data_IF_542043607994
#
_entry.id   IF_542043607994
#
_cell.length_a   1.000
_cell.length_b   1.000
_cell.length_c   1.000
_cell.angle_alpha   90.00
_cell.angle_beta   90.00
_cell.angle_gamma   90.00
#
_symmetry.space_group_name_H-M   'P 1'
#
loop_
_entity.id
_entity.type
_entity.pdbx_description
1 polymer ?
#
# COMPACT_ATOMS: atom_id res chain seq x y z
N UNK A 1 21.47 -30.13 33.62
CA UNK A 1 21.21 -29.63 32.51
C UNK A 1 19.81 -28.73 33.16
N UNK A 2 19.73 -27.25 32.66
CA UNK A 2 18.74 -26.56 32.51
C UNK A 2 17.96 -26.67 31.12
N UNK A 3 16.19 -27.05 31.44
CA UNK A 3 15.70 -27.83 30.47
C UNK A 3 15.14 -26.39 29.85
N UNK A 4 15.99 -26.53 28.29
CA UNK A 4 15.08 -25.35 27.40
C UNK A 4 13.40 -25.29 27.68
N UNK A 5 13.33 -23.44 28.36
CA UNK A 5 11.58 -23.61 28.64
C UNK A 5 10.89 -23.26 26.96
N UNK A 6 10.12 -24.25 26.62
CA UNK A 6 9.27 -23.97 25.38
C UNK A 6 8.49 -22.56 25.43
N UNK A 7 8.83 -21.79 24.81
CA UNK A 7 8.62 -20.46 24.39
C UNK A 7 7.05 -20.45 24.44
N UNK A 8 6.25 -19.87 25.17
CA UNK A 8 4.64 -20.06 25.39
C UNK A 8 4.32 -19.01 24.50
N UNK A 9 3.48 -19.11 23.57
CA UNK A 9 2.85 -18.86 22.68
C UNK A 9 2.08 -16.98 23.35
N UNK A 10 2.85 -16.34 23.33
CA UNK A 10 1.63 -14.86 23.93
C UNK A 10 1.15 -14.26 22.94
N UNK A 11 -0.24 -14.80 23.82
CA UNK A 11 -1.11 -13.98 22.82
C UNK A 11 -1.38 -12.43 23.52
N UNK A 12 -1.90 -11.58 22.26
CA UNK A 12 -1.50 -9.97 22.52
C UNK A 12 -2.74 -9.68 23.54
N UNK A 13 -2.59 -8.70 24.38
CA UNK A 13 -3.31 -8.37 25.33
C UNK A 13 -3.91 -7.14 24.45
N UNK A 14 -5.69 -7.76 24.56
CA UNK A 14 -6.55 -7.09 23.97
C UNK A 14 -6.87 -5.25 24.39
N UNK A 15 -7.44 -4.46 24.19
CA UNK A 15 -7.65 -3.11 24.52
C UNK A 15 -8.45 -3.15 26.24
N UNK A 16 -9.54 -3.52 25.89
CA UNK A 16 -9.93 -3.60 27.38
C UNK A 16 -9.03 -4.78 28.27
N UNK A 17 -8.31 -5.19 28.24
CA UNK A 17 -7.03 -5.38 29.22
C UNK A 17 -6.38 -4.62 29.46
N UNK A 18 -5.93 -3.93 28.75
CA UNK A 18 -5.04 -2.76 28.54
C UNK A 18 -5.79 -1.75 29.76
N UNK A 19 -7.00 -1.28 29.18
CA UNK A 19 -7.76 -0.16 29.58
C UNK A 19 -7.94 -0.84 31.06
N UNK A 20 -8.49 -2.05 31.72
CA UNK A 20 -8.35 -2.60 32.99
C UNK A 20 -7.04 -2.16 33.80
N UNK A 21 -5.89 -3.01 33.10
CA UNK A 21 -4.15 -2.50 33.22
C UNK A 21 -4.44 -1.21 34.22
N UNK A 22 -4.64 -0.62 33.42
CA UNK A 22 -4.14 0.92 33.51
C UNK A 22 -5.20 1.69 34.77
N UNK A 23 -6.52 1.17 34.49
CA UNK A 23 -7.38 2.03 35.22
C UNK A 23 -6.73 1.20 37.35
N UNK A 24 -6.39 -0.28 37.08
CA UNK A 24 -6.23 -0.85 38.58
C UNK A 24 -5.05 -0.17 38.51
N UNK A 25 -4.06 -0.08 37.60
CA UNK A 25 -2.86 0.85 38.19
C UNK A 25 -2.46 2.10 38.49
N UNK A 26 -3.36 2.97 37.81
CA UNK A 26 -3.92 4.18 38.75
C UNK A 26 -4.75 4.38 39.91
N UNK A 27 -5.43 3.22 40.17
CA UNK A 27 -5.54 3.05 41.51
C UNK A 27 -4.24 2.43 42.60
N UNK A 28 -3.52 2.43 41.91
CA UNK A 28 -2.01 2.15 42.91
C UNK A 28 -2.52 0.98 43.24
N UNK A 29 -2.61 -0.26 42.31
CA UNK A 29 -2.68 -1.60 42.91
C UNK A 29 -1.59 -2.21 42.66
N UNK A 30 -1.25 -3.27 43.41
CA UNK A 30 0.31 -3.99 43.30
C UNK A 30 0.01 -5.02 42.12
N UNK A 31 1.23 -4.97 41.53
CA UNK A 31 1.15 -5.87 40.00
C UNK A 31 0.68 -7.30 40.12
N UNK A 32 0.87 -7.93 41.32
CA UNK A 32 0.35 -9.25 41.78
C UNK A 32 -0.99 -9.16 41.80
N UNK A 33 -1.73 -8.34 42.19
CA UNK A 33 -3.35 -8.11 42.18
C UNK A 33 -3.87 -7.82 40.45
N UNK A 34 -3.04 -7.23 39.98
CA UNK A 34 -3.45 -7.11 38.82
C UNK A 34 -3.60 -8.18 38.01
N UNK A 35 -1.99 -9.09 38.31
CA UNK A 35 -2.06 -10.28 37.44
C UNK A 35 -3.06 -10.93 37.65
N UNK A 36 -3.46 -11.43 38.91
CA UNK A 36 -4.71 -11.81 39.09
C UNK A 36 -6.01 -11.93 38.30
N UNK A 37 -6.28 -10.57 38.78
CA UNK A 37 -7.58 -9.89 38.14
C UNK A 37 -7.87 -10.20 36.35
N UNK A 38 -6.96 -9.81 35.89
CA UNK A 38 -6.84 -9.79 34.32
C UNK A 38 -6.40 -11.14 33.55
N UNK A 39 -5.57 -12.37 34.50
CA UNK A 39 -5.27 -13.75 34.19
C UNK A 39 -3.92 -13.46 33.00
N UNK A 40 -2.98 -12.64 33.18
CA UNK A 40 -2.05 -11.97 32.37
C UNK A 40 -0.39 -12.56 33.27
N UNK A 41 0.60 -12.17 32.42
CA UNK A 41 1.82 -12.92 33.39
C UNK A 41 2.35 -10.78 33.89
N UNK A 42 2.78 -11.37 34.68
CA UNK A 42 3.56 -9.91 35.58
C UNK A 42 4.75 -9.13 34.58
N UNK A 43 5.26 -9.91 33.84
CA UNK A 43 5.88 -9.09 32.63
C UNK A 43 5.20 -8.15 31.78
N UNK A 44 3.70 -8.64 31.64
CA UNK A 44 3.18 -8.19 30.22
C UNK A 44 1.99 -7.43 31.14
N UNK A 45 1.83 -7.35 32.57
CA UNK A 45 1.31 -5.72 33.35
C UNK A 45 2.07 -4.70 33.37
N UNK A 46 3.90 -5.46 33.49
CA UNK A 46 4.55 -4.68 33.52
C UNK A 46 4.98 -3.85 32.68
N UNK A 47 5.08 -4.43 31.22
CA UNK A 47 5.50 -3.51 30.25
C UNK A 47 4.30 -2.43 29.64
N UNK A 48 3.32 -3.43 30.06
CA UNK A 48 1.83 -2.07 29.50
C UNK A 48 2.04 -0.76 30.36
N UNK A 49 2.11 -0.68 31.47
CA UNK A 49 1.88 0.44 32.62
C UNK A 49 3.78 1.35 32.65
N UNK A 50 4.73 0.60 31.89
CA UNK A 50 5.69 1.39 31.51
C UNK A 50 5.63 2.19 30.06
N UNK A 51 4.57 1.43 28.92
CA UNK A 51 4.38 1.73 28.06
C UNK A 51 3.59 3.43 28.01
N UNK A 52 2.49 2.65 28.82
CA UNK A 52 1.53 3.76 29.00
C UNK A 52 2.32 4.86 29.64
N UNK A 53 3.11 4.96 30.70
CA UNK A 53 3.81 5.79 31.56
C UNK A 53 4.82 6.61 30.61
N UNK A 54 5.38 5.88 29.77
CA UNK A 54 6.46 6.72 28.63
C UNK A 54 6.10 7.54 27.30
N UNK A 55 4.53 6.96 26.83
CA UNK A 55 3.63 7.50 25.77
C UNK A 55 2.24 7.89 25.96
N UNK A 56 1.75 8.02 27.22
CA UNK A 56 0.60 7.75 27.31
C UNK A 56 -0.76 7.64 26.29
N UNK A 57 -0.34 5.98 25.86
CA UNK A 57 -0.35 5.59 24.72
C UNK A 57 -0.58 4.11 24.81
N UNK A 58 -1.82 3.46 24.93
CA UNK A 58 -2.03 2.42 25.24
C UNK A 58 -2.32 1.41 23.57
N UNK A 59 -2.23 2.49 22.43
CA UNK A 59 -2.22 1.79 21.54
C UNK A 59 -0.53 0.82 20.75
N UNK A 60 -0.74 0.18 20.28
CA UNK A 60 0.44 -0.57 19.84
C UNK A 60 1.37 -0.16 18.49
N UNK A 61 2.55 0.26 18.56
CA UNK A 61 3.37 0.48 17.54
C UNK A 61 3.46 -0.60 16.72
N UNK A 62 3.06 -0.24 15.35
CA UNK A 62 3.23 -1.19 14.30
C UNK A 62 4.37 -1.92 14.40
N UNK A 63 4.91 -3.18 14.32
CA UNK A 63 6.30 -3.79 14.60
C UNK A 63 6.61 -3.41 13.47
N UNK A 64 8.21 -3.51 13.38
CA UNK A 64 9.49 -3.60 12.14
C UNK A 64 8.65 -4.84 11.30
N UNK A 65 8.38 -3.83 10.16
CA UNK A 65 8.56 -4.42 9.04
C UNK A 65 9.88 -5.38 8.56
N UNK A 66 9.54 -6.90 7.66
CA UNK A 66 10.49 -7.44 7.52
C UNK A 66 11.24 -6.57 6.25
N UNK A 67 12.79 -6.22 5.93
CA UNK A 67 13.43 -5.88 5.11
C UNK A 67 12.92 -6.07 3.73
N UNK A 68 12.65 -5.28 2.57
CA UNK A 68 12.64 -5.72 1.54
C UNK A 68 13.81 -5.77 0.45
N UNK A 69 13.68 -7.17 -0.35
CA UNK A 69 14.65 -7.43 -0.84
C UNK A 69 14.85 -6.97 -1.93
N UNK A 70 14.48 -5.71 -2.23
CA UNK A 70 14.47 -4.77 -3.80
C UNK A 70 14.54 -3.03 -2.98
N UNK A 71 15.79 -2.48 -3.69
CA UNK A 71 16.12 -1.40 -3.30
C UNK A 71 15.21 -0.08 -3.86
N UNK A 72 15.25 0.89 -3.25
CA UNK A 72 14.61 2.24 -3.98
C UNK A 72 14.76 2.66 -5.34
N UNK A 73 16.27 2.29 -5.44
CA UNK A 73 16.61 2.82 -6.94
C UNK A 73 15.43 1.29 -7.92
N UNK A 74 15.61 -0.03 -7.60
CA UNK A 74 15.23 -0.65 -8.34
C UNK A 74 13.59 -0.45 -8.52
N UNK A 75 12.94 -0.42 -7.24
CA UNK A 75 11.45 -0.29 -7.22
C UNK A 75 10.92 1.35 -8.75
N UNK A 76 12.04 2.12 -8.73
CA UNK A 76 11.79 3.46 -9.09
C UNK A 76 11.86 3.02 -10.68
N UNK A 77 13.03 1.90 -10.83
CA UNK A 77 13.19 1.72 -12.15
C UNK A 77 12.01 0.85 -12.86
N UNK A 78 11.41 -0.12 -12.02
CA UNK A 78 10.03 -0.71 -12.50
C UNK A 78 9.50 0.00 -12.75
N UNK A 79 8.86 0.93 -12.06
CA UNK A 79 7.82 1.91 -12.12
C UNK A 79 8.63 2.42 -13.64
N UNK A 80 9.31 3.29 -13.45
CA UNK A 80 9.79 3.99 -14.55
C UNK A 80 9.13 3.01 -15.72
N UNK A 81 10.00 1.92 -16.02
CA UNK A 81 10.04 1.23 -17.30
C UNK A 81 7.89 0.94 -17.79
N UNK A 82 7.12 0.87 -16.78
CA UNK A 82 5.78 0.64 -17.06
C UNK A 82 5.24 1.66 -17.32
N UNK A 83 5.82 3.13 -17.34
CA UNK A 83 5.67 4.41 -17.63
C UNK A 83 5.69 4.90 -18.93
N UNK A 84 7.05 4.49 -19.52
CA UNK A 84 7.41 4.53 -20.56
C UNK A 84 6.97 4.04 -21.72
N UNK A 85 6.77 2.49 -21.41
CA UNK A 85 6.34 1.72 -22.03
C UNK A 85 5.07 0.69 -21.36
N UNK A 86 3.91 1.06 -21.52
CA UNK A 86 2.81 0.57 -20.60
C UNK A 86 2.04 -0.47 -21.33
N UNK A 87 3.00 -1.50 -22.51
CA UNK A 87 2.82 -2.68 -23.04
C UNK A 87 3.70 -3.63 -22.63
N UNK A 88 5.21 -3.35 -21.96
CA UNK A 88 6.14 -3.92 -21.05
C UNK A 88 5.78 -5.09 -20.19
N UNK A 89 6.33 -6.17 -20.56
CA UNK A 89 5.67 -7.84 -19.57
C UNK A 89 6.43 -7.29 -18.11
N UNK A 90 5.83 -8.39 -17.70
CA UNK A 90 6.75 -8.48 -16.36
C UNK A 90 8.04 -9.24 -16.55
N UNK A 91 8.20 -9.92 -17.56
CA UNK A 91 9.35 -10.60 -17.94
C UNK A 91 10.32 -9.83 -17.99
N UNK A 92 10.23 -9.25 -19.15
CA UNK A 92 11.05 -8.08 -19.95
C UNK A 92 11.54 -7.05 -18.52
N UNK A 93 10.48 -6.44 -17.93
CA UNK A 93 11.06 -5.57 -16.56
C UNK A 93 12.06 -6.27 -15.70
N UNK A 94 11.82 -7.49 -15.20
CA UNK A 94 12.55 -8.69 -14.64
C UNK A 94 14.42 -8.29 -15.26
N UNK A 95 14.12 -9.25 -16.55
CA UNK A 95 15.30 -8.86 -17.30
C UNK A 95 16.35 -7.79 -17.03
N UNK A 96 15.60 -6.40 -17.20
CA UNK A 96 16.33 -5.60 -17.18
C UNK A 96 16.93 -5.16 -16.20
N UNK A 97 16.07 -5.34 -15.10
CA UNK A 97 16.08 -4.78 -14.04
C UNK A 97 17.40 -5.61 -13.00
N UNK A 98 18.13 -6.98 -13.85
CA UNK A 98 19.34 -7.77 -13.39
C UNK A 98 18.74 -8.33 -12.51
N UNK A 99 17.95 -8.75 -11.65
CA UNK A 99 17.62 -9.35 -10.20
C UNK A 99 16.79 -10.78 -10.02
N UNK A 100 17.14 -11.70 -8.99
CA UNK A 100 16.39 -12.57 -8.98
C UNK A 100 15.27 -12.11 -8.71
N UNK A 101 14.65 -11.24 -8.40
CA UNK A 101 13.15 -10.91 -7.89
C UNK A 101 12.07 -11.56 -8.85
N UNK A 102 10.82 -12.10 -7.68
CA UNK A 102 10.25 -12.54 -8.33
C UNK A 102 8.92 -12.04 -8.93
N UNK A 103 8.25 -12.37 -10.42
CA UNK A 103 7.13 -11.69 -10.83
C UNK A 103 6.41 -11.26 -9.94
N UNK A 104 5.92 -11.53 -8.84
CA UNK A 104 4.78 -11.19 -7.97
C UNK A 104 5.25 -10.10 -7.46
N UNK A 105 6.41 -9.58 -7.03
CA UNK A 105 7.02 -8.56 -6.36
C UNK A 105 6.89 -7.24 -7.22
N UNK A 106 7.20 -7.36 -8.52
CA UNK A 106 7.16 -6.46 -9.91
C UNK A 106 5.22 -6.16 -9.54
N UNK A 107 4.42 -6.74 -9.91
CA UNK A 107 2.85 -7.09 -9.59
C UNK A 107 2.70 -5.79 -8.58
N UNK A 108 3.10 -6.15 -7.22
CA UNK A 108 3.14 -5.82 -6.27
C UNK A 108 3.49 -4.26 -6.58
N UNK A 109 4.87 -4.02 -6.70
CA UNK A 109 5.68 -2.44 -7.06
C UNK A 109 4.69 -1.65 -7.67
N UNK A 110 4.61 -2.36 -9.13
CA UNK A 110 2.91 -1.42 -9.78
C UNK A 110 1.92 -1.40 -9.25
N UNK A 111 1.48 -2.44 -8.23
CA UNK A 111 0.53 -1.77 -7.95
C UNK A 111 0.48 -1.00 -6.55
N UNK A 112 1.19 -0.96 -5.81
CA UNK A 112 1.82 0.23 -4.97
C UNK A 112 1.83 1.65 -5.67
N UNK A 113 2.17 1.56 -6.85
CA UNK A 113 2.45 3.62 -7.52
C UNK A 113 1.41 3.45 -8.16
N UNK A 114 -0.34 2.31 -7.79
CA UNK A 114 -1.64 2.43 -8.61
C UNK A 114 -1.42 1.98 -10.24
N UNK A 115 -0.50 1.49 -10.34
CA UNK A 115 0.10 0.76 -11.93
C UNK A 115 -0.98 -0.26 -12.50
N UNK A 116 -2.07 -0.56 -13.43
CA UNK A 116 -3.15 -1.29 -13.55
C UNK A 116 -2.76 -1.90 -14.80
N UNK A 117 -2.64 -3.14 -15.31
CA UNK A 117 -3.18 -3.12 -16.79
C UNK A 117 -4.37 -3.18 -17.19
N UNK A 118 -4.03 -2.21 -18.58
CA UNK A 118 -5.59 -1.96 -18.89
C UNK A 118 -5.27 -2.36 -21.04
N UNK A 119 -6.38 -2.91 -21.07
CA UNK A 119 -6.73 -3.03 -22.33
C UNK A 119 -6.31 -2.29 -23.50
N UNK A 120 -5.76 -1.94 -24.54
CA UNK A 120 -5.19 -0.98 -25.14
C UNK A 120 -6.37 -0.80 -26.19
N UNK A 121 -6.73 0.84 -26.36
CA UNK A 121 -7.59 0.84 -27.12
C UNK A 121 -7.38 0.37 -28.89
N UNK A 122 -8.79 0.26 -29.18
CA UNK A 122 -8.79 -0.72 -30.84
C UNK A 122 -9.14 1.15 -31.20
N UNK A 123 -8.07 2.05 -31.72
CA UNK A 123 -8.37 2.80 -32.65
C UNK A 123 -7.92 2.22 -34.08
N UNK A 124 -8.64 3.21 -35.38
CA UNK A 124 -8.62 3.33 -36.78
C UNK A 124 -7.06 4.04 -36.78
N UNK A 125 -5.91 3.02 -37.12
CA UNK A 125 -4.71 3.89 -37.84
C UNK A 125 -4.69 5.12 -38.89
N UNK A 126 -4.87 6.40 -38.42
CA UNK A 126 -5.22 7.49 -38.86
C UNK A 126 -3.86 7.92 -39.53
N UNK A 127 -3.48 7.86 -40.45
CA UNK A 127 -2.37 8.80 -41.43
C UNK A 127 -2.22 10.12 -40.86
N UNK A 128 -0.84 10.77 -40.65
CA UNK A 128 -0.67 11.96 -40.33
C UNK A 128 -1.48 13.28 -40.96
N UNK A 129 -1.97 12.96 -42.24
CA UNK A 129 -2.51 13.86 -43.40
C UNK A 129 -4.49 14.09 -42.30
N UNK A 130 -4.56 12.58 -42.63
CA UNK A 130 -6.34 12.43 -41.72
C UNK A 130 -6.22 13.22 -40.76
N UNK A 131 -5.52 13.02 -39.50
CA UNK A 131 -5.40 13.40 -38.27
C UNK A 131 -5.46 14.82 -38.67
N UNK A 132 -4.38 16.14 -39.24
CA UNK A 132 -4.65 17.17 -39.24
C UNK A 132 -5.76 17.77 -40.39
N UNK A 133 -6.52 16.85 -41.10
CA UNK A 133 -8.08 17.51 -41.49
C UNK A 133 -8.86 17.38 -40.59
N UNK A 134 -9.03 16.15 -39.74
CA UNK A 134 -9.48 15.95 -38.52
C UNK A 134 -9.39 17.08 -37.64
N UNK A 135 -8.16 17.66 -37.26
CA UNK A 135 -8.49 18.73 -36.56
C UNK A 135 -8.52 20.08 -36.76
N UNK A 136 -8.49 20.20 -38.35
CA UNK A 136 -8.49 21.55 -38.96
C UNK A 136 -10.19 21.95 -39.03
N UNK A 137 -10.58 20.48 -39.40
CA UNK A 137 -12.02 20.41 -39.03
C UNK A 137 -13.05 20.70 -37.98
N UNK A 138 -12.08 20.22 -37.13
CA UNK A 138 -12.67 20.24 -35.25
C UNK A 138 -12.41 22.04 -35.08
N UNK A 139 -11.22 22.38 -35.50
CA UNK A 139 -11.39 24.04 -35.28
C UNK A 139 -11.66 25.04 -35.80
N UNK A 140 -11.76 24.81 -37.05
CA UNK A 140 -13.23 25.92 -37.85
C UNK A 140 -14.10 26.21 -37.57
N UNK A 141 -14.67 24.81 -36.36
CA UNK A 141 -16.17 24.14 -35.79
C UNK A 141 -16.24 25.12 -34.68
N UNK A 142 -14.73 25.13 -33.79
CA UNK A 142 -14.71 24.71 -32.68
C UNK A 142 -15.50 26.26 -31.88
N UNK A 143 -16.12 27.00 -33.06
CA UNK A 143 -17.05 28.03 -31.82
C UNK A 143 -18.25 28.26 -33.11
N UNK A 144 -18.81 26.95 -33.38
CA UNK A 144 -19.98 26.73 -34.04
C UNK A 144 -21.49 26.94 -32.54
N UNK A 145 -22.09 27.32 -32.99
CA UNK A 145 -23.31 27.08 -32.16
C UNK A 145 -24.27 26.14 -32.52
N UNK A 146 -25.17 26.42 -31.59
CA UNK A 146 -26.25 25.01 -31.78
C UNK A 146 -26.77 25.37 -33.31
N UNK A 147 -27.02 26.54 -33.57
CA UNK A 147 -27.77 26.87 -34.78
C UNK A 147 -27.40 26.26 -36.07
N UNK A 148 -25.73 26.47 -36.20
CA UNK A 148 -24.91 26.51 -37.11
C UNK A 148 -24.38 24.69 -37.42
N UNK A 149 -24.74 24.07 -36.23
CA UNK A 149 -24.82 22.70 -36.10
C UNK A 149 -26.34 21.90 -36.46
N UNK A 150 -27.47 22.88 -36.66
CA UNK A 150 -28.86 22.55 -36.96
C UNK A 150 -28.48 22.17 -38.91
N UNK A 151 -27.66 23.45 -39.46
CA UNK A 151 -28.03 23.47 -40.90
C UNK A 151 -26.71 22.10 -41.22
N UNK A 152 -26.40 21.40 -40.66
CA UNK A 152 -25.56 19.94 -41.22
C UNK A 152 -26.42 18.81 -41.15
N UNK A 153 -26.24 18.19 -42.56
CA UNK A 153 -27.19 17.12 -42.17
C UNK A 153 -25.68 15.85 -42.54
N UNK A 154 -26.02 14.56 -41.58
CA UNK A 154 -24.59 14.18 -41.40
C UNK A 154 -26.02 12.78 -42.48
N UNK A 155 -25.08 12.22 -43.33
CA UNK A 155 -25.73 11.16 -44.35
C UNK A 155 -25.26 9.89 -43.87
#
# INVERSE_FOLDING_TARGET
MPGKRARRHSSQLSELERGLIMGMKTARWSTCRVTGQVDRSECAVRNCWEQWTQEVTHERKTGSVANRNTTRREDRSIVRQALVDPTVTRSTIRSDVGIGIVSQTISRHLAEANLKSKRPFRALSLTLEHRQLCLQWCQARSMWNVTDWQRVVFL
#
